data_IF_244252510281
#
_entry.id   IF_244252510281
#
_cell.length_a   1.000
_cell.length_b   1.000
_cell.length_c   1.000
_cell.angle_alpha   90.00
_cell.angle_beta   90.00
_cell.angle_gamma   90.00
#
_symmetry.space_group_name_H-M   'P 1'
#
loop_
_entity.id
_entity.type
_entity.pdbx_description
1 polymer ?
#
# COMPACT_ATOMS: atom_id res chain seq x y z
N UNK A 1 -18.39 53.51 26.81
CA UNK A 1 -18.38 53.24 25.50
C UNK A 1 -17.99 52.86 24.08
N UNK A 2 -16.39 53.17 24.87
CA UNK A 2 -15.22 52.44 23.90
C UNK A 2 -15.00 50.51 23.90
N UNK A 3 -14.94 50.16 25.09
CA UNK A 3 -15.03 48.87 25.58
C UNK A 3 -15.25 48.07 25.08
N UNK A 4 -16.92 48.58 24.83
CA UNK A 4 -18.30 47.52 24.61
C UNK A 4 -17.81 47.04 22.71
N UNK A 5 -17.34 48.54 21.77
CA UNK A 5 -16.88 48.45 20.32
C UNK A 5 -15.73 47.32 20.33
N UNK A 6 -14.58 47.56 21.42
CA UNK A 6 -13.69 46.75 21.81
C UNK A 6 -13.67 45.46 21.35
N UNK A 7 -14.29 45.29 22.64
CA UNK A 7 -15.05 43.76 23.08
C UNK A 7 -15.47 42.87 21.60
N UNK A 8 -16.55 43.48 21.07
CA UNK A 8 -17.27 43.07 19.84
C UNK A 8 -16.05 42.93 18.38
N UNK A 9 -14.87 43.83 18.47
CA UNK A 9 -13.98 43.78 17.46
C UNK A 9 -13.18 42.91 17.93
N UNK A 10 -12.84 42.34 19.34
CA UNK A 10 -12.05 41.25 19.27
C UNK A 10 -12.61 39.58 19.07
N UNK A 11 -14.22 39.79 19.80
CA UNK A 11 -15.16 38.46 19.33
C UNK A 11 -15.27 38.42 17.84
N UNK A 12 -14.97 39.35 17.07
CA UNK A 12 -15.04 38.91 15.34
C UNK A 12 -13.73 38.64 15.17
N UNK A 13 -12.73 39.22 15.38
CA UNK A 13 -11.68 38.66 15.11
C UNK A 13 -11.29 37.18 15.51
N UNK A 14 -11.75 36.85 16.85
CA UNK A 14 -11.81 35.37 17.21
C UNK A 14 -12.67 35.01 16.48
N UNK A 15 -13.56 34.66 16.53
CA UNK A 15 -14.53 34.67 15.11
C UNK A 15 -14.16 33.83 13.89
N UNK A 16 -13.50 35.11 13.65
CA UNK A 16 -12.92 34.38 11.62
C UNK A 16 -11.84 33.77 12.09
N UNK A 17 -10.81 33.84 12.67
CA UNK A 17 -9.37 33.30 13.31
C UNK A 17 -9.67 31.61 13.32
N UNK A 18 -11.13 31.41 14.38
CA UNK A 18 -11.89 30.23 14.20
C UNK A 18 -12.43 29.73 13.29
N UNK A 19 -12.72 30.17 12.67
CA UNK A 19 -13.42 29.67 10.91
C UNK A 19 -11.99 29.41 10.21
N UNK A 20 -10.86 30.63 10.41
CA UNK A 20 -9.75 30.08 9.39
C UNK A 20 -9.47 28.60 9.86
N UNK A 21 -9.20 28.71 11.23
CA UNK A 21 -8.54 27.37 11.58
C UNK A 21 -9.53 26.34 11.90
N UNK A 22 -10.75 26.17 11.83
CA UNK A 22 -11.95 25.14 11.18
C UNK A 22 -11.67 24.81 9.64
N UNK A 23 -11.40 25.61 8.88
CA UNK A 23 -11.09 25.56 7.19
C UNK A 23 -9.63 24.74 7.19
N UNK A 24 -8.59 24.75 7.84
CA UNK A 24 -7.41 24.39 7.88
C UNK A 24 -7.92 23.22 8.22
N UNK A 25 -7.95 22.49 9.51
CA UNK A 25 -8.45 21.25 9.79
C UNK A 25 -9.46 20.22 9.34
N UNK A 26 -10.57 21.30 8.32
CA UNK A 26 -11.42 20.06 7.26
C UNK A 26 -9.95 20.06 6.33
N UNK A 27 -8.74 19.98 6.06
CA UNK A 27 -7.87 19.98 4.83
C UNK A 27 -6.89 18.98 5.12
N UNK A 28 -6.83 18.06 6.97
CA UNK A 28 -5.88 17.17 7.33
C UNK A 28 -6.12 16.19 6.62
N UNK A 29 -4.86 15.77 6.06
CA UNK A 29 -4.85 14.80 5.23
C UNK A 29 -3.69 14.22 6.11
N UNK A 30 -4.42 12.33 5.99
CA UNK A 30 -3.39 11.30 6.88
C UNK A 30 -2.26 11.43 6.61
N UNK A 31 -1.13 11.06 7.17
CA UNK A 31 0.01 10.67 6.96
C UNK A 31 0.52 9.17 7.30
N UNK A 32 0.61 8.69 6.67
CA UNK A 32 0.75 6.91 6.59
C UNK A 32 2.65 6.58 6.67
N UNK A 33 2.95 7.72 6.12
CA UNK A 33 4.51 7.08 6.09
C UNK A 33 5.31 7.00 7.48
N UNK A 34 5.57 6.09 7.55
CA UNK A 34 6.33 5.53 9.12
C UNK A 34 7.45 6.02 9.34
N UNK A 35 8.40 6.65 8.26
CA UNK A 35 9.69 7.34 8.23
C UNK A 35 10.08 8.64 9.05
N UNK A 36 8.48 9.60 9.08
CA UNK A 36 8.11 10.54 9.45
C UNK A 36 8.16 10.77 11.04
N UNK A 37 8.61 9.37 11.59
CA UNK A 37 8.72 9.48 13.32
C UNK A 37 9.90 9.61 13.34
N UNK A 38 10.80 9.10 12.63
CA UNK A 38 11.92 8.95 12.88
C UNK A 38 12.48 10.65 13.20
N UNK A 39 13.99 10.65 14.14
CA UNK A 39 14.41 12.23 13.84
C UNK A 39 14.74 12.93 13.01
N UNK A 40 15.27 13.60 12.74
CA UNK A 40 16.11 14.64 11.55
C UNK A 40 17.19 14.11 12.11
N UNK A 41 18.09 13.74 10.80
CA UNK A 41 19.74 13.37 10.92
C UNK A 41 19.44 11.57 11.03
N UNK A 42 18.86 11.16 11.28
CA UNK A 42 18.69 9.40 11.59
C UNK A 42 19.54 8.68 10.66
N UNK A 43 20.80 8.34 10.89
CA UNK A 43 21.35 7.73 9.70
C UNK A 43 20.68 6.40 9.24
N UNK A 44 20.54 5.65 9.88
CA UNK A 44 19.39 4.46 9.75
C UNK A 44 18.35 4.82 8.48
N UNK A 45 17.64 5.90 8.41
CA UNK A 45 17.02 6.21 7.98
C UNK A 45 17.49 6.91 6.45
N UNK A 46 18.51 7.59 6.31
CA UNK A 46 19.12 7.47 5.52
C UNK A 46 19.54 6.77 5.10
N UNK A 47 19.89 5.41 5.29
CA UNK A 47 20.61 4.39 4.60
C UNK A 47 19.37 3.82 4.18
N UNK A 48 18.49 3.49 4.64
CA UNK A 48 17.33 2.98 4.38
C UNK A 48 16.60 3.90 2.87
N UNK A 49 16.32 5.27 3.12
CA UNK A 49 15.94 5.68 1.91
C UNK A 49 16.87 5.97 0.47
N UNK A 50 18.12 5.75 0.33
CA UNK A 50 18.97 5.47 -0.42
C UNK A 50 19.19 4.01 -1.17
N UNK A 51 19.20 3.08 -0.11
CA UNK A 51 18.45 1.75 -0.42
C UNK A 51 17.28 1.84 -1.38
N UNK A 52 16.03 2.13 -0.94
CA UNK A 52 14.66 2.21 -1.38
C UNK A 52 14.89 2.87 -2.75
N UNK A 53 15.34 4.29 -2.87
CA UNK A 53 15.40 4.44 -4.11
C UNK A 53 16.36 4.15 -5.10
N UNK A 54 17.01 2.76 -5.00
CA UNK A 54 18.00 2.10 -5.36
C UNK A 54 17.13 1.07 -5.93
N UNK A 55 16.42 0.35 -5.27
CA UNK A 55 16.12 -0.86 -5.33
C UNK A 55 14.34 -1.05 -5.47
N UNK A 56 13.58 0.15 -4.95
CA UNK A 56 12.29 -0.01 -4.69
C UNK A 56 11.93 0.18 -3.44
N UNK A 57 10.01 0.32 -3.60
CA UNK A 57 9.57 0.16 -1.79
C UNK A 57 9.55 -1.40 -1.75
N UNK A 58 10.10 -1.85 -1.28
CA UNK A 58 9.49 -3.32 -0.71
C UNK A 58 7.70 -3.34 -0.45
N UNK A 59 7.68 -2.25 -0.12
CA UNK A 59 6.02 -1.98 0.24
C UNK A 59 4.67 -1.96 -0.34
N UNK A 60 4.73 -1.97 -1.52
CA UNK A 60 4.01 -2.01 -2.04
C UNK A 60 3.11 -3.16 -2.91
N UNK A 61 3.11 -4.06 -2.24
CA UNK A 61 2.55 -5.60 -1.89
C UNK A 61 1.43 -5.88 -1.22
N UNK A 62 0.36 -6.38 -1.84
CA UNK A 62 -0.49 -7.07 -0.60
C UNK A 62 -0.64 -8.55 -0.98
N UNK A 63 -0.10 -9.52 0.20
CA UNK A 63 0.30 -10.58 0.42
C UNK A 63 -1.37 -11.41 0.85
N UNK A 64 -2.07 -12.40 0.13
CA UNK A 64 -2.94 -12.96 0.66
C UNK A 64 -2.76 -14.50 0.88
N UNK A 65 -3.08 -15.11 2.21
CA UNK A 65 -2.74 -16.32 2.38
C UNK A 65 -3.94 -16.87 2.34
N UNK A 66 -4.02 -18.24 1.50
CA UNK A 66 -4.97 -19.01 1.40
C UNK A 66 -5.29 -20.28 2.31
N UNK A 67 -6.59 -20.44 2.99
CA UNK A 67 -6.40 -21.77 3.40
C UNK A 67 -7.20 -22.47 2.42
N UNK A 68 -7.19 -24.03 2.25
CA UNK A 68 -7.85 -25.05 1.59
C UNK A 68 -8.98 -25.51 2.97
N UNK A 69 -10.33 -25.79 2.49
CA UNK A 69 -11.35 -26.22 3.25
C UNK A 69 -11.00 -27.37 4.04
N UNK A 70 -11.45 -27.62 5.50
CA UNK A 70 -11.41 -28.06 6.35
C UNK A 70 -11.83 -29.81 5.94
N UNK A 71 -10.58 -30.45 5.74
CA UNK A 71 -10.05 -32.09 5.39
C UNK A 71 -9.89 -32.06 3.85
N UNK A 72 -9.18 -30.80 3.35
CA UNK A 72 -8.95 -30.97 1.55
C UNK A 72 -7.25 -30.52 1.92
N UNK A 73 -6.34 -31.02 0.74
CA UNK A 73 -4.99 -30.31 1.00
C UNK A 73 -5.20 -28.73 0.01
N UNK A 74 -4.57 -27.94 0.11
CA UNK A 74 -4.22 -27.13 -0.71
C UNK A 74 -3.90 -27.37 -2.21
N UNK A 75 -3.25 -28.59 -2.38
CA UNK A 75 -2.73 -29.32 -3.72
C UNK A 75 -4.46 -29.46 -4.03
N UNK A 76 -5.70 -29.30 -3.69
CA UNK A 76 -7.08 -30.12 -4.10
C UNK A 76 -6.94 -29.37 -6.04
N UNK A 77 -7.42 -29.90 -6.63
CA UNK A 77 -7.49 -29.49 -7.97
C UNK A 77 -8.86 -28.46 -8.20
N UNK A 78 -9.81 -28.46 -7.12
CA UNK A 78 -10.79 -27.51 -7.16
C UNK A 78 -10.52 -26.12 -6.60
N UNK A 79 -9.64 -26.71 -5.59
CA UNK A 79 -9.17 -25.26 -4.90
C UNK A 79 -7.91 -24.23 -5.82
N UNK A 80 -7.35 -25.06 -6.17
CA UNK A 80 -6.42 -25.01 -7.02
C UNK A 80 -6.80 -23.49 -7.98
N UNK A 81 -8.10 -24.68 -8.82
CA UNK A 81 -8.64 -23.64 -10.17
C UNK A 81 -9.25 -22.40 -9.12
N UNK A 82 -9.91 -22.12 -8.17
CA UNK A 82 -10.44 -21.43 -7.54
C UNK A 82 -9.56 -19.92 -7.23
N UNK A 83 -8.02 -20.27 -6.52
CA UNK A 83 -6.76 -19.27 -6.83
C UNK A 83 -6.44 -19.40 -7.74
N UNK A 84 -6.62 -19.48 -8.76
CA UNK A 84 -6.42 -19.46 -10.06
C UNK A 84 -7.41 -18.24 -11.15
N UNK A 85 -8.73 -18.70 -10.61
CA UNK A 85 -10.07 -17.46 -10.77
C UNK A 85 -9.64 -16.32 -10.21
N UNK A 86 -9.51 -16.33 -9.28
CA UNK A 86 -8.86 -15.08 -8.02
C UNK A 86 -7.64 -14.73 -8.44
N UNK A 87 -7.05 -14.91 -8.78
CA UNK A 87 -5.41 -14.45 -9.60
C UNK A 87 -5.89 -13.51 -10.92
N UNK A 88 -6.20 -14.40 -11.73
CA UNK A 88 -7.17 -13.69 -12.89
C UNK A 88 -7.65 -12.38 -12.89
N UNK A 89 -8.87 -12.75 -11.74
CA UNK A 89 -9.98 -11.48 -11.50
C UNK A 89 -8.97 -10.67 -10.89
N UNK A 90 -7.99 -10.85 -9.98
CA UNK A 90 -6.91 -9.32 -9.61
C UNK A 90 -6.22 -8.94 -10.18
N UNK A 91 -5.60 -9.57 -11.23
CA UNK A 91 -5.04 -9.18 -12.38
C UNK A 91 -5.35 -8.00 -13.27
N UNK A 92 -7.27 -7.74 -13.31
CA UNK A 92 -7.41 -7.19 -14.14
C UNK A 92 -8.33 -5.74 -13.06
N UNK A 93 -8.13 -5.60 -12.13
CA UNK A 93 -8.04 -4.77 -11.39
C UNK A 93 -7.44 -3.11 -11.94
N UNK A 94 -8.15 -2.45 -11.81
CA UNK A 94 -7.19 -1.22 -11.92
C UNK A 94 -6.08 -0.91 -10.91
N UNK A 95 -5.09 -0.54 -11.52
CA UNK A 95 -3.93 -0.27 -10.13
C UNK A 95 -3.28 -1.12 -9.92
N UNK A 96 -3.96 -2.47 -10.50
CA UNK A 96 -2.67 -3.36 -10.35
C UNK A 96 -2.06 -3.89 -11.03
N UNK A 97 -0.52 -3.71 -10.28
CA UNK A 97 0.88 -4.00 -11.69
C UNK A 97 1.53 -5.03 -12.44
N UNK A 98 1.09 -6.17 -10.82
CA UNK A 98 1.27 -7.46 -10.84
C UNK A 98 0.31 -8.40 -9.88
N UNK A 99 0.12 -9.50 -10.47
CA UNK A 99 -0.06 -10.59 -9.40
C UNK A 99 0.44 -12.03 -10.17
N UNK A 100 1.00 -12.39 -8.45
CA UNK A 100 2.10 -13.32 -8.62
C UNK A 100 1.26 -14.37 -7.28
N UNK A 101 0.94 -15.63 -8.16
CA UNK A 101 0.05 -16.62 -7.54
C UNK A 101 1.04 -18.25 -7.60
N UNK A 102 1.05 -19.06 -6.77
CA UNK A 102 1.57 -20.21 -7.07
C UNK A 102 1.09 -21.01 -8.39
N UNK A 103 -0.11 -20.96 -8.56
CA UNK A 103 -0.73 -21.74 -10.17
C UNK A 103 -0.92 -20.79 -11.19
N UNK A 104 0.10 -19.42 -11.72
CA UNK A 104 0.77 -18.90 -12.64
C UNK A 104 2.45 -18.71 -12.44
N UNK A 105 2.78 -19.31 -11.50
CA UNK A 105 4.22 -19.19 -10.98
C UNK A 105 4.88 -20.39 -12.12
N UNK A 106 6.51 -20.01 -12.88
CA UNK A 106 6.93 -20.21 -13.99
C UNK A 106 7.99 -20.06 -13.77
N UNK A 107 9.30 -21.16 -13.85
CA UNK A 107 10.53 -21.12 -13.89
C UNK A 107 11.12 -21.32 -14.93
N UNK A 108 11.51 -20.27 -15.22
CA UNK A 108 12.51 -19.97 -16.74
C UNK A 108 13.74 -20.84 -16.32
N UNK A 109 13.84 -22.25 -17.67
CA UNK A 109 15.29 -22.86 -17.69
C UNK A 109 15.55 -22.57 -19.04
N UNK A 110 17.24 -22.52 -18.72
CA UNK A 110 17.11 -22.49 -20.52
C UNK A 110 18.24 -23.33 -20.46
N UNK A 111 18.10 -24.10 -21.82
CA UNK A 111 18.79 -25.36 -21.83
C UNK A 111 19.22 -24.75 -23.65
N UNK A 112 20.02 -25.87 -23.94
CA UNK A 112 20.62 -25.78 -25.26
C UNK A 112 20.12 -25.30 -26.72
N UNK A 113 18.41 -25.54 -26.74
CA UNK A 113 17.95 -25.37 -27.51
C UNK A 113 16.95 -24.24 -27.01
N UNK A 114 16.91 -23.39 -26.24
CA UNK A 114 16.52 -21.95 -25.87
C UNK A 114 15.61 -21.90 -24.43
N UNK A 115 14.93 -20.66 -24.59
CA UNK A 115 14.31 -20.85 -23.08
C UNK A 115 12.66 -20.94 -23.30
N UNK A 116 12.62 -22.16 -22.26
CA UNK A 116 11.05 -22.75 -21.82
C UNK A 116 10.94 -21.97 -20.06
N UNK A 117 9.60 -21.54 -20.10
CA UNK A 117 8.93 -21.77 -18.73
C UNK A 117 8.39 -22.70 -18.25
N UNK A 118 8.88 -23.28 -17.07
CA UNK A 118 8.15 -24.53 -16.98
C UNK A 118 6.77 -24.23 -15.56
N UNK A 119 6.09 -24.46 -15.56
CA UNK A 119 4.97 -24.26 -14.26
C UNK A 119 5.33 -24.76 -13.50
N UNK A 120 5.31 -24.16 -12.07
CA UNK A 120 5.70 -24.96 -10.39
C UNK A 120 4.66 -25.89 -10.29
N UNK A 121 3.31 -25.62 -10.58
CA UNK A 121 2.54 -26.97 -10.52
C UNK A 121 1.76 -27.43 -11.78
N UNK A 122 1.95 -28.59 -11.55
CA UNK A 122 1.57 -30.03 -12.96
C UNK A 122 0.78 -30.58 -12.26
#
# INVERSE_FOLDING_TARGET
>A
MPLRRLAHLTLLVLALLTGLAGYYASQLRFNYNFNDFYPAGDPDLDYYQGYTQRFGNDNDYLLLALEAPAGQTVFAPHFLAQVDSLTRGARHLPHVLSVTSPTTLTNPVVEGFGFYNLPYLH
#
